data_IF_735789009842
#
_entry.id   IF_735789009842
#
_cell.length_a   1.000
_cell.length_b   1.000
_cell.length_c   1.000
_cell.angle_alpha   90.00
_cell.angle_beta   90.00
_cell.angle_gamma   90.00
#
_symmetry.space_group_name_H-M   'P 1'
#
loop_
_entity.id
_entity.type
_entity.pdbx_description
1 polymer ?
#
# COMPACT_ATOMS: atom_id res chain seq x y z
N UNK A 1 16.45 14.95 5.12
CA UNK A 1 16.09 14.18 3.98
C UNK A 1 14.70 13.78 4.13
N UNK A 2 13.87 13.59 3.48
CA UNK A 2 12.60 13.02 3.88
C UNK A 2 11.75 12.24 2.63
N UNK A 3 11.01 11.31 2.86
CA UNK A 3 10.85 10.25 2.00
C UNK A 3 9.27 10.66 1.24
N UNK A 4 8.74 10.68 0.06
CA UNK A 4 7.63 10.41 0.15
C UNK A 4 7.03 9.47 -0.22
N UNK A 5 5.74 9.01 -0.07
CA UNK A 5 4.87 7.50 0.18
C UNK A 5 3.66 7.69 -0.77
N UNK A 6 3.24 6.78 -1.97
CA UNK A 6 2.28 6.63 -2.08
C UNK A 6 1.06 5.87 -1.44
N UNK A 7 0.24 6.13 -0.68
CA UNK A 7 -0.76 5.39 0.64
C UNK A 7 -2.00 4.97 -0.13
N UNK A 8 -2.33 3.78 0.20
CA UNK A 8 -3.66 3.14 0.27
C UNK A 8 -4.35 2.21 1.74
N UNK A 9 -4.84 2.61 1.94
CA UNK A 9 -6.16 1.91 3.00
C UNK A 9 -7.06 1.05 2.63
N UNK A 10 -6.23 -0.01 2.73
CA UNK A 10 -7.05 -1.63 2.67
C UNK A 10 -8.10 -1.77 4.10
N UNK A 11 -8.97 -2.17 3.42
CA UNK A 11 -10.33 -2.26 4.53
C UNK A 11 -11.18 -3.76 4.24
N UNK A 12 -10.64 -5.23 4.46
CA UNK A 12 -11.60 -6.12 4.06
C UNK A 12 -10.53 -7.94 4.41
N UNK A 13 -11.17 -8.51 3.54
CA UNK A 13 -10.16 -9.96 3.92
C UNK A 13 -8.86 -9.69 3.13
N UNK A 14 -8.02 -9.92 3.91
CA UNK A 14 -6.77 -10.46 3.74
C UNK A 14 -5.72 -10.90 2.65
N UNK A 15 -6.65 -11.68 1.99
CA UNK A 15 -6.30 -12.67 0.48
C UNK A 15 -6.68 -11.29 -0.32
N UNK A 16 -7.45 -10.21 -0.24
CA UNK A 16 -7.43 -9.30 -1.20
C UNK A 16 -6.20 -8.35 -1.28
N UNK A 17 -5.66 -8.12 -0.32
CA UNK A 17 -4.26 -7.37 0.09
C UNK A 17 -3.42 -7.33 -0.85
N UNK A 18 -3.47 -7.69 -2.02
CA UNK A 18 -2.42 -8.08 -3.61
C UNK A 18 -3.13 -7.38 -4.09
N UNK A 19 -4.42 -7.24 -4.18
CA UNK A 19 -5.25 -6.41 -5.43
C UNK A 19 -5.76 -5.32 -4.83
N UNK A 20 -4.82 -4.66 -3.50
CA UNK A 20 -4.95 -3.36 -2.91
C UNK A 20 -3.67 -2.64 -3.18
N UNK A 21 -2.58 -3.87 -3.58
CA UNK A 21 -1.15 -3.25 -3.76
C UNK A 21 -1.70 -2.88 -5.39
N UNK A 22 -2.00 -4.08 -6.27
CA UNK A 22 -2.20 -3.63 -7.35
C UNK A 22 -2.69 -2.37 -8.04
N UNK A 23 -4.12 -1.77 -7.44
CA UNK A 23 -4.42 -0.48 -7.43
C UNK A 23 -3.44 0.52 -7.24
N UNK A 24 -2.87 0.25 -6.19
CA UNK A 24 -1.61 1.39 -5.75
C UNK A 24 -0.53 1.73 -6.54
N UNK A 25 -0.52 0.35 -7.20
CA UNK A 25 0.69 0.27 -8.42
C UNK A 25 0.25 1.29 -9.58
N UNK A 26 -1.30 1.00 -9.90
CA UNK A 26 -1.94 1.68 -11.25
C UNK A 26 -1.82 3.21 -10.81
N UNK A 27 -2.62 3.89 -9.39
CA UNK A 27 -2.07 4.85 -9.03
C UNK A 27 -1.11 5.74 -9.42
N UNK A 28 -0.13 5.18 -8.86
CA UNK A 28 1.25 5.34 -8.87
C UNK A 28 1.65 5.69 -10.32
N UNK A 29 1.73 4.81 -11.00
CA UNK A 29 1.75 5.02 -13.01
C UNK A 29 0.92 5.84 -13.44
N UNK A 30 -0.13 6.05 -13.03
CA UNK A 30 -1.45 7.05 -13.98
C UNK A 30 -1.16 8.46 -13.39
N UNK A 31 -0.23 8.36 -12.02
CA UNK A 31 0.18 9.92 -11.50
C UNK A 31 1.37 10.19 -11.74
N UNK A 32 2.24 9.42 -12.89
CA UNK A 32 3.34 9.71 -12.91
C UNK A 32 4.63 9.70 -12.25
N UNK A 33 4.08 9.14 -11.11
CA UNK A 33 5.19 8.97 -10.36
C UNK A 33 6.29 7.69 -10.16
N UNK A 34 7.40 7.23 -10.40
CA UNK A 34 8.23 6.58 -10.33
C UNK A 34 8.17 5.46 -8.59
N UNK A 35 8.23 4.16 -8.73
CA UNK A 35 8.56 3.34 -7.75
C UNK A 35 9.55 3.01 -7.44
N UNK A 36 9.80 3.50 -5.66
CA UNK A 36 11.73 3.32 -5.43
C UNK A 36 11.92 1.71 -4.99
N UNK A 37 11.98 0.87 -5.71
CA UNK A 37 11.79 -0.46 -5.31
C UNK A 37 13.39 -1.18 -4.60
N UNK A 38 13.92 0.36 -4.43
CA UNK A 38 15.37 -0.35 -3.60
C UNK A 38 15.32 0.40 -1.95
N UNK A 39 13.69 0.96 -1.54
CA UNK A 39 13.48 1.84 -0.80
C UNK A 39 12.25 0.69 0.24
N UNK A 40 12.53 1.04 1.28
CA UNK A 40 11.26 0.63 2.14
C UNK A 40 9.97 0.91 1.74
N UNK A 41 9.34 0.10 1.92
CA UNK A 41 7.68 -0.06 1.29
C UNK A 41 6.98 -0.55 2.71
N UNK A 42 6.20 0.11 3.44
CA UNK A 42 5.27 -0.47 4.63
C UNK A 42 3.91 -0.96 4.63
N UNK A 43 3.16 -1.79 5.50
CA UNK A 43 2.03 -2.37 5.89
C UNK A 43 2.15 -2.06 7.27
N UNK A 44 1.23 -0.79 7.38
CA UNK A 44 0.49 -0.80 8.87
C UNK A 44 -0.85 -1.30 9.25
N UNK A 45 -0.81 -2.38 10.15
CA UNK A 45 -2.08 -2.66 10.74
C UNK A 45 -2.78 -2.69 11.67
N UNK A 46 -3.92 -1.99 11.46
CA UNK A 46 -4.53 -1.54 13.12
C UNK A 46 -5.52 -2.83 13.33
N UNK A 47 -6.32 -3.07 12.60
CA UNK A 47 -6.90 -4.79 13.39
C UNK A 47 -6.14 -5.45 12.01
N UNK A 48 -5.50 -6.66 12.82
CA UNK A 48 -5.17 -8.51 12.64
C UNK A 48 -5.95 -9.25 13.30
N UNK A 49 -6.99 -9.13 14.00
CA UNK A 49 -7.58 -10.04 14.55
C UNK A 49 -8.52 -10.91 13.93
N UNK A 50 -9.36 -10.47 12.94
CA UNK A 50 -10.20 -11.13 11.63
C UNK A 50 -9.34 -11.17 10.06
N UNK A 51 -9.37 -12.20 9.64
CA UNK A 51 -8.85 -12.13 8.80
C UNK A 51 -9.41 -12.01 6.96
N UNK A 52 -11.16 -12.00 7.90
CA UNK A 52 -11.64 -11.37 7.20
C UNK A 52 -12.36 -9.74 6.93
N UNK A 53 -12.06 -9.10 7.82
CA UNK A 53 -11.85 -7.95 8.03
C UNK A 53 -10.89 -7.01 8.47
N UNK A 54 -9.60 -6.97 7.71
CA UNK A 54 -8.44 -6.65 7.92
C UNK A 54 -8.38 -5.31 7.50
N UNK A 55 -7.99 -4.34 8.54
CA UNK A 55 -7.56 -2.56 8.16
C UNK A 55 -5.95 -2.44 7.95
N UNK A 56 -5.77 -1.84 6.94
CA UNK A 56 -4.50 -1.50 7.06
C UNK A 56 -4.21 -0.56 5.68
N UNK A 57 -2.79 0.42 6.33
CA UNK A 57 -2.28 1.07 5.00
C UNK A 57 -0.95 0.62 4.39
N UNK A 58 -1.23 0.43 2.55
CA UNK A 58 -0.25 0.42 2.04
C UNK A 58 0.94 1.33 2.03
N UNK A 59 2.12 0.95 1.79
CA UNK A 59 3.24 2.81 1.32
C UNK A 59 3.87 2.49 0.91
N UNK A 60 3.54 2.50 -0.21
CA UNK A 60 4.92 2.24 -1.81
C UNK A 60 5.92 3.82 -1.95
N UNK A 61 7.31 3.50 -1.81
CA UNK A 61 7.78 4.90 -2.04
C UNK A 61 8.04 4.99 -3.26
N UNK A 62 7.80 6.95 -3.39
CA UNK A 62 7.89 7.15 -5.10
C UNK A 62 8.43 8.80 -4.90
N UNK A 63 8.98 8.92 -6.41
CA UNK A 63 9.65 10.05 -6.41
C UNK A 63 8.58 10.59 -7.26
#
# INVERSE_FOLDING_TARGET
MSQKYAALRHKGANYKIMDSYKNLHMWIEDNKYERLKNKWHSEIFNSREDSEDLDGELLDTIE
#
